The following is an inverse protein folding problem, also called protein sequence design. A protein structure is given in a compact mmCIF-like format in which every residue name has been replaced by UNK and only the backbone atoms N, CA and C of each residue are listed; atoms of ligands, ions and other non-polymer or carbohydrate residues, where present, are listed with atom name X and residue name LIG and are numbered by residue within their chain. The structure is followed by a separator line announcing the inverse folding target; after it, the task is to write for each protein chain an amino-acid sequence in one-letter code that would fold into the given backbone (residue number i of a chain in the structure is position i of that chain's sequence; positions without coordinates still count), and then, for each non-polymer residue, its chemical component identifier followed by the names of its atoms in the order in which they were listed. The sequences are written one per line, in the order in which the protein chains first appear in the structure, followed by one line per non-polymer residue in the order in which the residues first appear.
data_IF_714981953455
#
_entry.id   IF_714981953455
#
_cell.length_a   1.000
_cell.length_b   1.000
_cell.length_c   1.000
_cell.angle_alpha   90.00
_cell.angle_beta   90.00
_cell.angle_gamma   90.00
#
_symmetry.space_group_name_H-M   'P 1'
#
loop_
_entity.id
_entity.type
_entity.pdbx_description
1 polymer ?
#
# COMPACT_ATOMS: atom_id res chain seq x y z
N UNK A 1 -59.29 57.69 1.31
CA UNK A 1 -58.70 58.73 0.87
C UNK A 1 -57.28 57.84 0.97
N UNK A 2 -56.50 57.50 0.37
CA UNK A 2 -56.32 57.14 -1.21
C UNK A 2 -54.58 57.14 -1.70
N UNK A 3 -54.15 56.23 -2.46
CA UNK A 3 -55.20 55.26 -3.57
C UNK A 3 -54.52 54.29 -3.67
N UNK A 4 -54.92 53.21 -3.96
CA UNK A 4 -54.24 51.21 -4.78
C UNK A 4 -54.31 52.09 -6.40
N UNK A 5 -53.25 51.43 -7.26
CA UNK A 5 -54.17 50.19 -8.08
C UNK A 5 -53.01 49.50 -8.17
N UNK A 6 -52.93 47.61 -8.30
CA UNK A 6 -53.90 46.73 -8.45
C UNK A 6 -53.45 46.36 -10.20
N UNK A 7 -53.38 44.91 -10.27
CA UNK A 7 -53.80 44.17 -11.37
C UNK A 7 -52.82 42.71 -10.61
N UNK A 8 -53.72 41.88 -10.68
CA UNK A 8 -55.24 40.94 -11.29
C UNK A 8 -54.43 40.62 -13.31
N UNK A 9 -54.60 39.17 -13.95
CA UNK A 9 -55.11 37.89 -13.05
C UNK A 9 -55.10 37.03 -13.98
N UNK A 10 -55.47 35.71 -13.86
CA UNK A 10 -56.48 34.96 -13.95
C UNK A 10 -56.04 33.30 -13.45
N UNK A 11 -57.37 32.67 -12.92
CA UNK A 11 -57.62 31.43 -12.72
C UNK A 11 -58.23 30.88 -13.89
N UNK A 12 -57.86 29.75 -15.03
CA UNK A 12 -59.03 29.04 -15.14
C UNK A 12 -58.97 27.63 -14.65
N UNK A 13 -60.31 26.87 -14.17
CA UNK A 13 -60.69 25.64 -14.12
C UNK A 13 -61.27 24.89 -15.14
N UNK A 14 -61.10 23.82 -15.51
CA UNK A 14 -62.71 23.30 -15.61
C UNK A 14 -62.40 21.73 -16.12
N UNK A 15 -63.75 20.99 -15.72
CA UNK A 15 -63.62 19.99 -15.12
C UNK A 15 -64.35 18.64 -16.18
N UNK A 16 -64.79 17.77 -15.87
CA UNK A 16 -65.82 16.56 -16.22
C UNK A 16 -65.65 15.92 -17.63
N UNK A 17 -65.67 14.95 -17.39
CA UNK A 17 -66.70 13.45 -17.12
C UNK A 17 -66.84 12.88 -18.45
N UNK A 18 -66.74 11.78 -18.64
CA UNK A 18 -68.15 11.02 -18.77
C UNK A 18 -67.37 9.27 -19.13
N UNK A 19 -68.01 8.16 -18.17
CA UNK A 19 -68.43 6.89 -18.49
C UNK A 19 -67.92 5.77 -19.21
N UNK A 20 -67.37 4.53 -18.50
CA UNK A 20 -67.94 3.67 -17.95
C UNK A 20 -67.85 2.37 -19.64
N UNK A 21 -67.43 0.99 -19.62
CA UNK A 21 -68.21 -0.36 -19.56
C UNK A 21 -67.20 -1.22 -19.70
N UNK A 22 -67.41 -2.50 -19.17
CA UNK A 22 -66.54 -3.95 -18.92
C UNK A 22 -65.64 -4.23 -20.24
N UNK A 23 -64.96 -4.93 -19.09
CA UNK A 23 -64.71 -6.51 -19.20
C UNK A 23 -63.99 -7.12 -20.59
N UNK A 24 -62.73 -7.91 -20.18
CA UNK A 24 -62.59 -9.22 -20.09
C UNK A 24 -60.91 -9.56 -19.91
N UNK A 25 -60.88 -10.79 -19.90
CA UNK A 25 -59.45 -11.52 -18.90
C UNK A 25 -58.44 -11.93 -19.24
N UNK A 26 -57.31 -11.68 -19.15
CA UNK A 26 -56.35 -12.32 -19.98
C UNK A 26 -55.11 -11.91 -18.88
N UNK A 27 -54.43 -13.32 -18.92
CA UNK A 27 -53.34 -14.18 -17.77
C UNK A 27 -51.75 -13.42 -17.94
N UNK A 28 -51.02 -13.34 -17.21
CA UNK A 28 -50.27 -12.44 -16.90
C UNK A 28 -48.51 -13.64 -17.49
N UNK A 29 -47.46 -12.70 -18.02
CA UNK A 29 -46.05 -13.61 -18.37
C UNK A 29 -44.96 -12.34 -18.48
N UNK A 30 -44.19 -12.79 -18.04
CA UNK A 30 -42.62 -11.96 -17.79
C UNK A 30 -42.18 -10.82 -18.37
N UNK A 31 -41.36 -9.51 -17.17
CA UNK A 31 -40.93 -8.94 -17.91
C UNK A 31 -39.25 -9.28 -17.46
N UNK A 32 -38.96 -8.89 -19.02
CA UNK A 32 -37.20 -9.79 -18.73
C UNK A 32 -36.33 -8.73 -18.10
N UNK A 33 -35.27 -9.30 -17.81
CA UNK A 33 -34.48 -8.73 -17.33
C UNK A 33 -33.36 -7.14 -17.58
N UNK A 34 -33.46 -6.53 -16.99
CA UNK A 34 -32.62 -5.39 -17.51
C UNK A 34 -31.29 -5.19 -16.37
N UNK A 35 -29.93 -5.98 -16.58
CA UNK A 35 -29.42 -5.88 -15.49
C UNK A 35 -27.82 -6.31 -15.80
N UNK A 36 -27.69 -6.46 -17.45
CA UNK A 36 -26.03 -6.35 -17.82
C UNK A 36 -25.54 -5.88 -18.61
N UNK A 37 -25.76 -4.63 -19.08
CA UNK A 37 -25.69 -3.21 -19.88
C UNK A 37 -24.23 -2.77 -19.21
N UNK A 38 -24.29 -1.96 -17.00
CA UNK A 38 -23.69 -1.43 -16.78
C UNK A 38 -21.94 -2.00 -16.93
N UNK A 39 -21.95 -3.32 -15.94
CA UNK A 39 -20.25 -3.96 -16.46
C UNK A 39 -19.62 -3.63 -17.78
N UNK A 40 -20.32 -3.83 -18.66
CA UNK A 40 -19.43 -4.23 -20.15
C UNK A 40 -19.11 -2.57 -20.38
N UNK A 41 -19.90 -1.46 -20.40
CA UNK A 41 -19.10 0.13 -20.05
C UNK A 41 -18.18 -0.05 -19.18
N UNK A 42 -18.08 -0.03 -18.02
CA UNK A 42 -16.78 -0.18 -17.02
C UNK A 42 -15.57 -0.84 -17.55
N UNK A 43 -15.17 -1.95 -17.80
CA UNK A 43 -14.92 -2.63 -18.60
C UNK A 43 -13.89 -2.26 -19.73
N UNK A 44 -14.88 -1.63 -20.37
CA UNK A 44 -14.52 -1.29 -22.14
C UNK A 44 -13.54 -0.05 -21.85
N UNK A 45 -14.49 0.92 -20.48
CA UNK A 45 -13.49 2.35 -20.06
C UNK A 45 -12.10 2.32 -19.19
N UNK A 46 -12.13 0.82 -18.52
CA UNK A 46 -10.46 0.87 -17.85
C UNK A 46 -9.73 0.32 -18.92
N UNK A 47 -10.26 -0.56 -19.84
CA UNK A 47 -9.40 -1.30 -20.99
C UNK A 47 -9.02 -0.07 -22.02
N UNK A 48 -9.70 1.34 -22.60
CA UNK A 48 -9.05 1.65 -22.69
C UNK A 48 -7.79 2.59 -22.04
N UNK A 49 -8.19 3.47 -20.74
CA UNK A 49 -7.41 4.12 -19.88
C UNK A 49 -6.05 3.28 -20.13
N UNK A 50 -5.87 1.77 -20.25
CA UNK A 50 -5.16 1.15 -20.42
C UNK A 50 -4.47 0.87 -21.21
N UNK A 51 -4.90 0.79 -22.27
CA UNK A 51 -4.27 0.76 -23.55
C UNK A 51 -3.44 2.49 -24.03
N UNK A 52 -4.15 3.52 -23.46
CA UNK A 52 -3.82 4.72 -23.66
C UNK A 52 -2.13 4.85 -22.82
N UNK A 53 -2.55 4.43 -21.54
CA UNK A 53 -1.29 4.87 -20.56
C UNK A 53 -0.20 3.86 -21.55
N UNK A 54 -0.36 2.82 -21.91
CA UNK A 54 0.99 1.87 -22.11
C UNK A 54 1.14 2.42 -23.48
N UNK A 55 0.56 3.11 -24.72
CA UNK A 55 0.82 4.17 -25.76
C UNK A 55 1.52 5.13 -25.21
N UNK A 56 1.01 6.03 -24.45
CA UNK A 56 2.26 7.05 -23.51
C UNK A 56 3.37 6.49 -22.98
N UNK A 57 3.61 5.02 -22.69
CA UNK A 57 4.95 4.61 -22.55
C UNK A 57 5.84 3.99 -23.39
N UNK A 58 5.13 4.13 -24.69
CA UNK A 58 5.66 3.70 -25.13
C UNK A 58 6.74 4.52 -26.32
N UNK A 59 6.23 6.15 -25.85
CA UNK A 59 7.19 6.85 -26.59
C UNK A 59 8.31 7.00 -25.47
N UNK A 60 8.53 6.93 -24.32
CA UNK A 60 9.37 6.74 -22.78
C UNK A 60 10.62 6.00 -23.41
N UNK A 61 9.99 4.74 -23.40
CA UNK A 61 10.93 3.36 -23.58
C UNK A 61 11.07 3.03 -24.71
N UNK A 62 12.13 2.68 -24.92
CA UNK A 62 12.82 2.09 -26.14
C UNK A 62 12.43 0.68 -27.09
N UNK A 63 11.74 0.00 -25.88
CA UNK A 63 10.69 -1.47 -26.34
C UNK A 63 9.58 -1.76 -25.82
N UNK A 64 8.79 -1.91 -26.33
CA UNK A 64 7.68 -2.63 -25.41
C UNK A 64 7.81 -4.11 -25.90
N UNK A 65 7.24 -5.30 -24.97
CA UNK A 65 6.64 -6.61 -25.81
C UNK A 65 5.16 -5.79 -26.61
N UNK A 66 5.00 -6.66 -27.73
CA UNK A 66 4.01 -6.45 -29.08
C UNK A 66 2.59 -7.33 -28.22
N UNK A 67 3.29 -8.35 -27.00
CA UNK A 67 2.00 -8.80 -26.58
C UNK A 67 1.33 -7.99 -25.39
N UNK A 68 1.92 -6.94 -25.04
CA UNK A 68 0.82 -5.95 -24.40
C UNK A 68 -0.46 -5.86 -24.86
N UNK A 69 0.13 -4.92 -26.37
CA UNK A 69 -0.38 -4.22 -26.73
C UNK A 69 -1.88 -5.10 -27.14
N UNK A 70 -1.89 -6.44 -27.38
CA UNK A 70 -2.68 -7.78 -27.48
C UNK A 70 -3.63 -8.02 -26.36
N UNK A 71 -3.26 -7.48 -25.14
CA UNK A 71 -3.88 -8.11 -24.05
C UNK A 71 -4.80 -7.82 -23.46
N UNK A 72 -5.78 -8.92 -23.09
CA UNK A 72 -7.10 -8.55 -22.58
C UNK A 72 -7.46 -7.50 -20.92
N UNK A 73 -5.88 -7.71 -20.22
CA UNK A 73 -5.46 -6.65 -19.18
C UNK A 73 -4.28 -6.41 -19.23
N UNK A 74 -3.99 -5.03 -20.28
CA UNK A 74 -2.59 -4.84 -20.30
C UNK A 74 -1.59 -4.44 -19.04
N UNK A 75 -2.54 -3.98 -18.44
CA UNK A 75 -2.02 -3.00 -17.16
C UNK A 75 -1.25 -4.21 -16.40
N UNK A 76 -2.28 -5.42 -16.10
CA UNK A 76 -1.91 -6.73 -14.97
C UNK A 76 -1.08 -7.41 -16.17
N UNK A 77 -0.74 -7.18 -17.01
CA UNK A 77 0.23 -8.08 -17.96
C UNK A 77 1.74 -7.55 -18.05
N UNK A 78 1.62 -5.98 -17.27
CA UNK A 78 3.00 -5.34 -17.63
C UNK A 78 3.58 -5.37 -15.77
N UNK A 79 2.23 -5.24 -15.04
CA UNK A 79 2.74 -5.28 -13.67
C UNK A 79 3.25 -6.67 -13.29
N UNK A 80 3.63 -7.69 -14.26
CA UNK A 80 4.21 -8.75 -13.71
C UNK A 80 5.21 -9.23 -15.03
N UNK A 81 5.48 -7.86 -16.08
CA UNK A 81 6.72 -7.88 -16.94
C UNK A 81 8.26 -7.60 -16.10
N UNK A 82 8.85 -8.54 -16.17
CA UNK A 82 10.07 -8.59 -15.46
C UNK A 82 10.79 -7.77 -16.35
N UNK A 83 11.31 -7.61 -17.56
CA UNK A 83 12.12 -7.42 -18.30
C UNK A 83 11.49 -5.19 -18.28
N UNK A 84 10.09 -5.49 -19.04
CA UNK A 84 10.02 -3.85 -18.39
C UNK A 84 9.98 -2.96 -17.51
N UNK A 85 9.79 -3.44 -16.31
CA UNK A 85 9.43 -3.43 -15.06
C UNK A 85 11.53 -2.84 -14.59
N UNK A 86 12.36 -3.84 -15.04
CA UNK A 86 13.89 -3.90 -14.54
C UNK A 86 14.46 -2.37 -16.01
N UNK A 87 13.81 -2.34 -16.75
CA UNK A 87 14.02 -0.87 -17.73
C UNK A 87 13.29 -0.33 -17.21
N UNK A 88 12.38 0.53 -16.65
CA UNK A 88 11.35 1.30 -15.81
C UNK A 88 12.61 2.00 -14.54
N UNK A 89 12.59 0.68 -13.65
CA UNK A 89 13.88 0.76 -12.34
C UNK A 89 15.06 1.33 -12.78
N UNK A 90 15.60 0.78 -13.76
CA UNK A 90 17.02 1.47 -14.41
C UNK A 90 17.07 2.98 -14.49
N UNK A 91 15.94 3.26 -15.28
CA UNK A 91 15.61 4.76 -15.63
C UNK A 91 15.23 5.63 -14.88
N UNK A 92 14.32 4.78 -13.11
CA UNK A 92 14.03 5.63 -12.18
C UNK A 92 14.99 5.86 -11.56
N UNK A 93 16.35 5.03 -11.74
CA UNK A 93 17.56 4.89 -10.52
C UNK A 93 18.60 6.03 -11.25
N UNK A 94 18.65 6.06 -12.43
CA UNK A 94 19.27 7.35 -12.91
C UNK A 94 19.35 8.66 -12.54
N UNK A 95 20.68 9.63 -12.39
CA UNK A 95 21.13 10.46 -11.36
C UNK A 95 20.32 11.98 -11.77
N UNK A 96 19.88 11.77 -12.67
CA UNK A 96 18.68 12.80 -13.17
C UNK A 96 17.27 12.21 -13.05
N UNK A 97 16.88 11.75 -12.88
CA UNK A 97 15.74 10.74 -12.45
C UNK A 97 14.76 11.93 -11.25
N UNK A 98 13.31 11.93 -11.40
CA UNK A 98 13.25 12.69 -10.57
C UNK A 98 12.71 13.89 -10.55
N UNK A 99 13.40 14.75 -11.55
CA UNK A 99 13.29 16.26 -12.08
C UNK A 99 11.65 16.43 -12.27
N UNK A 100 11.33 17.65 -12.86
CA UNK A 100 10.17 18.06 -12.77
C UNK A 100 9.36 17.95 -14.13
N UNK A 101 10.65 17.78 -15.20
CA UNK A 101 10.56 18.06 -16.38
C UNK A 101 10.50 15.92 -16.97
N UNK A 102 11.10 15.33 -15.94
CA UNK A 102 11.25 13.55 -16.56
C UNK A 102 9.88 13.52 -16.62
N UNK A 103 9.57 12.94 -17.86
CA UNK A 103 8.21 12.53 -18.92
C UNK A 103 7.97 10.52 -17.87
N UNK A 104 8.95 9.65 -17.58
CA UNK A 104 8.34 9.09 -16.45
C UNK A 104 7.80 8.95 -15.56
N UNK A 105 8.50 10.36 -14.85
CA UNK A 105 7.55 10.83 -13.56
C UNK A 105 6.49 11.41 -13.82
N UNK A 106 6.29 12.07 -14.64
CA UNK A 106 4.81 12.59 -15.30
C UNK A 106 3.94 11.37 -15.85
N UNK A 107 4.34 10.52 -16.52
CA UNK A 107 3.78 9.10 -17.18
C UNK A 107 3.18 8.41 -15.66
N UNK A 108 3.39 8.60 -14.72
CA UNK A 108 3.31 7.75 -13.30
C UNK A 108 2.29 8.41 -12.41
N UNK A 109 2.50 9.85 -12.71
CA UNK A 109 1.52 10.65 -12.12
C UNK A 109 -0.06 10.72 -12.91
N UNK A 110 0.08 10.53 -14.26
CA UNK A 110 -1.13 10.81 -15.02
C UNK A 110 -1.52 9.74 -14.77
N UNK A 111 -0.94 8.47 -15.16
CA UNK A 111 -1.20 6.76 -14.62
C UNK A 111 -1.99 6.63 -13.56
N UNK A 112 -1.73 7.15 -12.55
CA UNK A 112 -2.24 7.07 -10.86
C UNK A 112 -3.56 7.71 -11.05
N UNK A 113 -3.45 9.25 -11.67
CA UNK A 113 -4.66 9.48 -11.54
C UNK A 113 -5.87 9.51 -12.19
N UNK A 114 -5.79 8.09 -13.27
CA UNK A 114 -6.99 7.29 -13.81
C UNK A 114 -8.05 6.75 -13.30
N UNK A 115 -7.50 6.26 -12.06
CA UNK A 115 -8.28 6.10 -10.94
C UNK A 115 -9.05 4.78 -11.47
N UNK A 116 -8.10 3.67 -12.56
CA UNK A 116 -8.44 2.29 -12.41
C UNK A 116 -7.25 1.70 -11.60
N UNK A 117 -7.67 0.57 -10.97
CA UNK A 117 -7.16 -0.21 -9.91
C UNK A 117 -6.04 -1.07 -10.09
N UNK A 118 -5.68 -1.64 -11.56
CA UNK A 118 -4.82 -2.17 -12.09
C UNK A 118 -3.59 -1.36 -12.77
N UNK A 119 -4.02 -0.08 -12.96
CA UNK A 119 -3.27 1.25 -13.11
C UNK A 119 -2.64 1.42 -12.30
N UNK A 120 -3.12 1.65 -10.93
CA UNK A 120 -2.69 2.55 -10.03
C UNK A 120 -1.79 1.17 -9.56
N UNK A 121 -2.06 -0.01 -9.44
CA UNK A 121 -1.21 -1.04 -8.36
C UNK A 121 0.00 -0.91 -9.85
N UNK A 122 0.21 -0.71 -10.78
CA UNK A 122 1.20 -0.41 -11.77
C UNK A 122 2.68 0.44 -11.24
N UNK A 123 1.75 1.64 -10.86
CA UNK A 123 2.27 2.77 -10.40
C UNK A 123 2.71 2.45 -8.99
N UNK A 124 2.28 1.83 -7.99
CA UNK A 124 2.63 1.18 -6.37
C UNK A 124 3.61 0.32 -6.40
N UNK A 125 4.00 -0.55 -7.89
CA UNK A 125 4.80 -1.64 -7.99
C UNK A 125 6.06 -0.48 -8.17
N UNK A 126 6.44 0.21 -8.51
CA UNK A 126 7.47 0.97 -8.56
C UNK A 126 7.88 1.84 -7.31
N UNK A 127 6.59 2.35 -6.54
CA UNK A 127 7.11 2.75 -5.15
C UNK A 127 8.19 3.01 -4.46
N UNK A 128 9.00 1.65 -4.20
CA UNK A 128 10.15 1.31 -3.41
C UNK A 128 11.48 1.99 -4.12
N UNK A 129 11.03 1.84 -5.02
CA UNK A 129 12.62 3.38 -5.99
C UNK A 129 12.21 4.66 -5.66
N UNK A 130 10.97 4.76 -5.84
CA UNK A 130 10.62 5.96 -6.32
C UNK A 130 10.70 7.01 -4.50
N UNK A 131 10.01 6.35 -3.60
CA UNK A 131 10.58 6.33 -1.84
C UNK A 131 12.18 6.00 -1.63
N UNK A 132 12.62 5.25 -1.83
CA UNK A 132 13.83 5.03 -1.77
C UNK A 132 15.11 5.94 -2.60
N UNK A 133 15.05 6.16 -3.53
CA UNK A 133 15.67 7.83 -4.56
C UNK A 133 15.46 8.66 -3.65
N UNK A 134 14.18 9.27 -3.90
CA UNK A 134 13.93 10.23 -3.11
C UNK A 134 13.97 10.70 -1.21
N UNK A 135 14.41 9.59 -0.67
CA UNK A 135 14.43 9.84 0.71
C UNK A 135 16.05 10.01 0.67
N UNK A 136 16.62 9.78 -0.24
CA UNK A 136 18.33 9.09 0.23
C UNK A 136 18.99 10.77 -0.89
N UNK A 137 18.47 11.35 -1.90
CA UNK A 137 18.77 12.29 -2.89
C UNK A 137 17.98 13.90 -1.86
N UNK A 138 17.06 13.72 -1.53
CA UNK A 138 16.51 14.66 -1.24
C UNK A 138 17.15 15.45 0.57
N UNK A 139 18.11 14.67 1.04
CA UNK A 139 19.38 14.73 2.06
C UNK A 139 20.40 15.44 1.65
N UNK A 140 20.82 15.02 -0.02
CA UNK A 140 21.90 16.25 -0.67
C UNK A 140 21.21 17.53 -1.28
N UNK A 141 19.94 18.22 -1.35
CA UNK A 141 19.37 19.06 -1.38
C UNK A 141 19.11 18.82 -3.16
N UNK A 142 18.89 17.96 -3.88
CA UNK A 142 18.85 17.89 -5.10
C UNK A 142 17.35 17.95 -5.10
N UNK A 143 16.67 18.95 -6.19
CA UNK A 143 15.27 19.16 -6.83
C UNK A 143 14.60 18.00 -7.23
N UNK A 144 13.85 17.54 -6.52
CA UNK A 144 12.90 16.24 -6.79
C UNK A 144 11.25 16.40 -7.22
N UNK A 145 10.99 17.73 -7.92
CA UNK A 145 10.09 17.54 -7.78
C UNK A 145 8.93 16.94 -8.67
N UNK A 146 9.45 15.90 -9.65
CA UNK A 146 8.88 14.84 -10.46
C UNK A 146 8.18 13.50 -9.15
N UNK A 147 9.20 13.59 -8.48
CA UNK A 147 9.02 12.23 -7.59
C UNK A 147 8.00 13.16 -6.24
N UNK A 148 8.51 14.02 -6.17
CA UNK A 148 7.36 14.98 -4.90
C UNK A 148 6.24 14.99 -5.67
N UNK A 149 5.83 14.91 -6.87
CA UNK A 149 4.14 15.29 -7.63
C UNK A 149 3.96 14.11 -7.33
N UNK A 150 4.61 12.83 -7.69
CA UNK A 150 4.24 11.47 -7.57
C UNK A 150 3.54 11.16 -6.01
N UNK A 151 4.67 11.27 -5.25
CA UNK A 151 4.08 10.85 -3.61
C UNK A 151 3.24 11.94 -3.46
N UNK A 152 2.90 13.09 -3.79
CA UNK A 152 1.57 13.82 -3.56
C UNK A 152 0.14 13.22 -3.93
N UNK A 153 0.46 12.64 -5.48
CA UNK A 153 -0.95 12.53 -5.66
C UNK A 153 -1.51 10.74 -4.64
N UNK A 154 -0.28 9.80 -4.60
CA UNK A 154 -0.61 8.75 -3.70
C UNK A 154 -1.06 8.92 -2.36
N UNK A 155 -0.66 10.47 -1.54
CA UNK A 155 -1.10 10.83 -0.69
C UNK A 155 -2.03 11.55 -0.47
N UNK A 156 -2.49 12.43 -1.64
CA UNK A 156 -3.82 12.93 -1.79
C UNK A 156 -5.49 12.51 -2.07
N UNK A 157 -4.57 10.92 -2.78
CA UNK A 157 -6.04 9.78 -3.10
C UNK A 157 -5.83 9.26 -1.94
N UNK A 158 -4.90 8.59 -0.77
CA UNK A 158 -5.26 8.25 0.74
C UNK A 158 -6.29 9.29 1.41
N UNK A 159 -5.50 10.92 1.48
CA UNK A 159 -6.32 11.30 1.81
C UNK A 159 -8.09 11.57 1.76
N UNK A 160 -8.28 11.51 0.75
CA UNK A 160 -9.53 11.36 -0.02
C UNK A 160 -10.13 10.48 0.72
N UNK A 161 -9.52 9.49 0.18
CA UNK A 161 -10.05 7.59 0.75
C UNK A 161 -10.41 7.95 2.59
N UNK A 162 -9.62 8.64 3.48
CA UNK A 162 -10.00 9.18 4.61
C UNK A 162 -11.07 9.99 5.20
N UNK A 163 -10.93 10.66 4.11
CA UNK A 163 -11.86 11.90 3.93
C UNK A 163 -12.56 12.10 5.48
N UNK A 164 -10.83 13.24 6.08
CA UNK A 164 -10.72 13.55 7.07
C UNK A 164 -10.51 12.84 8.35
N UNK A 165 -11.02 11.47 8.27
CA UNK A 165 -11.12 10.71 9.40
C UNK A 165 -9.56 9.43 10.03
N UNK A 166 -9.67 9.62 11.32
CA UNK A 166 -8.66 9.00 11.47
C UNK A 166 -8.61 7.22 11.33
N UNK A 167 -7.84 6.84 11.36
CA UNK A 167 -7.67 5.13 11.27
C UNK A 167 -7.81 4.09 12.09
N UNK A 168 -8.98 4.16 13.31
CA UNK A 168 -8.81 3.36 14.32
C UNK A 168 -9.67 1.91 14.55
N UNK A 169 -9.25 0.97 15.34
CA UNK A 169 -9.22 -0.40 15.76
C UNK A 169 -9.95 -0.53 16.84
N UNK A 170 -10.89 -1.34 17.17
CA UNK A 170 -11.66 -2.13 18.15
C UNK A 170 -10.58 -2.56 18.82
N UNK A 171 -9.90 -2.62 20.17
CA UNK A 171 -9.10 -3.54 20.75
C UNK A 171 -9.79 -4.88 21.14
N UNK A 172 -9.58 -5.78 21.03
CA UNK A 172 -10.30 -7.24 21.67
C UNK A 172 -10.19 -7.02 23.09
N UNK A 173 -11.24 -7.40 23.69
CA UNK A 173 -11.18 -8.09 25.26
C UNK A 173 -11.43 -8.74 25.72
N UNK A 174 -11.08 -9.88 26.47
CA UNK A 174 -11.20 -11.17 26.84
C UNK A 174 -12.55 -10.86 27.76
N UNK A 175 -13.12 -10.21 28.45
CA UNK A 175 -14.02 -9.45 29.07
C UNK A 175 -15.04 -9.83 28.49
N UNK A 176 -15.06 -9.60 26.92
CA UNK A 176 -16.66 -9.61 26.11
C UNK A 176 -16.71 -10.98 25.53
N UNK A 177 -17.75 -11.32 25.37
CA UNK A 177 -17.47 -12.57 24.32
C UNK A 177 -17.17 -12.26 22.77
N UNK A 178 -16.66 -12.92 21.69
CA UNK A 178 -16.56 -12.67 20.37
C UNK A 178 -16.02 -13.38 19.58
N UNK A 179 -16.39 -13.80 18.43
CA UNK A 179 -16.13 -14.60 17.37
C UNK A 179 -15.37 -16.48 18.02
N UNK A 180 -14.85 -15.85 18.63
CA UNK A 180 -13.91 -17.10 18.89
C UNK A 180 -14.31 -17.68 20.48
N UNK A 181 -14.51 -16.90 21.49
CA UNK A 181 -14.76 -17.18 22.98
C UNK A 181 -15.98 -16.52 23.31
N UNK A 182 -16.63 -17.48 24.22
CA UNK A 182 -17.59 -16.74 25.33
C UNK A 182 -16.94 -16.78 26.65
N UNK A 183 -17.67 -15.84 27.57
CA UNK A 183 -17.20 -15.41 28.73
C UNK A 183 -18.54 -15.60 29.71
N UNK A 184 -17.75 -16.79 30.35
CA UNK A 184 -18.87 -17.53 31.65
C UNK A 184 -19.35 -16.70 32.45
N UNK A 185 -19.10 -15.76 32.84
CA UNK A 185 -19.37 -14.80 33.97
C UNK A 185 -19.87 -13.21 33.41
N UNK A 186 -20.52 -12.76 33.97
CA UNK A 186 -21.55 -11.59 33.40
C UNK A 186 -20.19 -10.21 34.06
N UNK A 187 -20.12 -9.36 32.99
CA UNK A 187 -18.86 -8.16 32.80
C UNK A 187 -19.40 -7.56 34.39
N UNK A 188 -18.52 -7.30 35.62
CA UNK A 188 -18.70 -6.39 36.30
C UNK A 188 -18.11 -4.91 36.27
N UNK A 189 -17.62 -4.98 35.49
CA UNK A 189 -17.03 -3.50 34.52
C UNK A 189 -18.33 -3.06 33.24
N UNK A 190 -18.26 -1.70 34.13
CA UNK A 190 -18.97 -0.80 33.34
C UNK A 190 -18.68 0.00 31.87
N UNK A 191 -17.29 -0.83 31.72
CA UNK A 191 -16.60 -0.22 31.01
C UNK A 191 -16.98 -0.93 28.89
N UNK A 192 -18.70 -0.02 28.93
CA UNK A 192 -19.24 -0.57 28.09
C UNK A 192 -18.90 0.34 26.75
N UNK A 193 -17.67 1.18 26.80
CA UNK A 193 -16.89 1.66 25.29
C UNK A 193 -15.81 0.92 25.00
N UNK A 194 -16.11 0.34 23.50
CA UNK A 194 -15.18 -0.37 22.79
C UNK A 194 -14.02 0.18 22.96
N UNK A 195 -12.87 -0.64 23.18
CA UNK A 195 -11.53 0.11 23.43
C UNK A 195 -11.41 0.70 22.15
N UNK A 196 -11.82 1.52 21.35
CA UNK A 196 -10.75 2.00 20.51
C UNK A 196 -9.71 2.83 20.49
N UNK A 197 -8.30 2.11 19.70
CA UNK A 197 -7.61 2.31 19.62
C UNK A 197 -6.97 3.48 18.01
N UNK A 198 -5.88 4.45 17.90
CA UNK A 198 -6.19 5.07 16.76
C UNK A 198 -4.90 4.66 16.09
N UNK A 199 -4.78 3.38 15.00
CA UNK A 199 -3.30 3.12 14.77
C UNK A 199 -2.92 4.35 13.72
N UNK A 200 -4.13 5.89 13.27
CA UNK A 200 -3.14 6.49 12.06
C UNK A 200 -4.06 7.85 12.30
N UNK A 201 -3.52 9.21 12.07
CA UNK A 201 -4.26 9.64 12.63
C UNK A 201 -4.86 10.45 11.39
N UNK A 202 -5.73 11.43 11.43
CA UNK A 202 -6.22 11.92 10.46
C UNK A 202 -5.45 12.59 9.54
N UNK A 203 -5.56 12.58 8.36
CA UNK A 203 -5.06 13.59 7.04
C UNK A 203 -5.49 14.86 6.77
N UNK A 204 -4.32 15.75 6.47
CA UNK A 204 -4.81 16.92 6.14
C UNK A 204 -4.24 17.13 4.76
N UNK A 205 -4.87 17.62 3.68
CA UNK A 205 -4.38 17.51 2.37
C UNK A 205 -3.26 18.79 2.40
N UNK A 206 -2.44 17.91 1.54
CA UNK A 206 -0.73 18.68 1.75
C UNK A 206 -0.92 19.22 0.00
N UNK A 207 -0.66 19.97 -0.62
CA UNK A 207 -0.30 20.75 -1.68
C UNK A 207 1.25 20.88 -2.42
N UNK A 208 2.08 21.06 -1.52
CA UNK A 208 3.61 21.14 -1.19
C UNK A 208 4.17 20.03 -0.56
N UNK A 209 5.55 19.26 -1.00
CA UNK A 209 6.16 18.15 -0.07
C UNK A 209 7.28 19.41 1.10
N UNK A 210 7.13 19.93 1.85
CA UNK A 210 8.02 20.47 3.18
C UNK A 210 8.95 19.28 3.96
N UNK A 211 9.78 19.58 4.11
CA UNK A 211 10.77 19.03 5.25
C UNK A 211 10.15 18.25 6.28
N UNK A 212 9.33 18.94 6.96
CA UNK A 212 8.93 18.76 8.13
C UNK A 212 7.54 17.71 7.87
N UNK A 213 7.01 17.32 6.92
CA UNK A 213 5.64 16.65 6.53
C UNK A 213 6.44 15.21 5.45
N UNK A 214 7.70 15.37 4.77
CA UNK A 214 8.14 14.40 3.98
C UNK A 214 8.19 13.34 4.47
N UNK A 215 8.58 13.01 6.02
CA UNK A 215 8.60 11.47 6.45
C UNK A 215 7.13 10.55 6.38
N UNK A 216 6.09 11.70 6.36
CA UNK A 216 5.08 11.49 7.07
C UNK A 216 4.02 11.28 5.62
N UNK A 217 4.43 11.85 4.83
CA UNK A 217 3.65 11.98 3.20
C UNK A 217 4.73 10.62 2.78
N UNK A 218 5.72 10.24 2.37
CA UNK A 218 6.27 9.11 2.30
C UNK A 218 5.45 7.78 2.98
N UNK A 219 5.71 7.93 4.40
CA UNK A 219 4.98 6.95 4.95
C UNK A 219 3.66 6.67 4.62
N UNK A 220 2.73 7.94 4.26
CA UNK A 220 1.54 7.10 3.93
C UNK A 220 1.23 6.67 2.74
N UNK A 221 2.31 6.93 1.66
CA UNK A 221 2.32 6.31 0.49
C UNK A 221 3.11 4.88 0.89
N UNK A 222 3.48 4.35 1.86
CA UNK A 222 4.31 3.12 2.20
C UNK A 222 2.91 2.11 2.88
N UNK A 223 2.08 3.10 3.44
CA UNK A 223 0.84 2.52 3.98
C UNK A 223 0.12 2.30 3.17
N UNK A 224 -0.01 2.59 1.65
CA UNK A 224 -1.09 2.27 0.52
C UNK A 224 -0.37 1.11 -0.04
N UNK A 225 1.30 1.16 -0.60
CA UNK A 225 1.63 0.20 -1.07
C UNK A 225 1.70 -1.35 -0.10
N UNK A 226 1.70 -0.97 1.53
CA UNK A 226 1.46 -2.08 2.59
C UNK A 226 -0.21 -2.68 2.72
N UNK A 227 -1.13 -1.97 1.78
CA UNK A 227 -2.46 -2.45 1.70
C UNK A 227 -2.93 -3.29 0.78
N UNK A 228 -1.73 -2.87 -0.59
CA UNK A 228 -1.75 -4.03 -1.94
C UNK A 228 -0.60 -4.53 -2.41
N UNK A 229 0.20 -5.28 -0.88
CA UNK A 229 1.34 -5.59 -0.70
C UNK A 229 1.23 -7.12 -1.06
N UNK A 230 -0.06 -7.88 -1.08
CA UNK A 230 -0.22 -9.50 -1.65
C UNK A 230 -0.20 -9.59 -2.92
N UNK A 231 -0.84 -8.15 -3.54
CA UNK A 231 -0.35 -8.52 -5.45
C UNK A 231 0.77 -7.90 -5.35
N UNK A 232 1.74 -7.28 -5.11
CA UNK A 232 3.07 -6.45 -5.33
C UNK A 232 3.86 -7.96 -5.81
N UNK A 233 4.55 -7.54 -6.82
CA UNK A 233 6.13 -8.82 -7.71
C UNK A 233 6.88 -9.16 -6.16
N UNK A 234 7.48 -9.74 -6.55
CA UNK A 234 8.31 -10.30 -5.65
C UNK A 234 9.75 -9.21 -5.65
N UNK A 235 10.40 -9.00 -6.84
CA UNK A 235 11.06 -7.84 -7.15
C UNK A 235 10.88 -6.50 -6.79
N UNK A 236 9.16 -5.92 -6.29
CA UNK A 236 9.29 -4.61 -5.85
C UNK A 236 9.61 -4.73 -4.25
N UNK A 237 9.61 -5.65 -3.60
CA UNK A 237 9.43 -6.35 -2.44
C UNK A 237 10.70 -6.02 -1.99
N UNK A 238 11.95 -7.19 -2.98
CA UNK A 238 13.29 -6.99 -2.86
C UNK A 238 13.66 -5.73 -2.71
N UNK A 239 13.62 -4.93 -3.89
CA UNK A 239 13.99 -3.43 -3.68
C UNK A 239 13.82 -2.27 -2.67
N UNK A 240 12.64 -2.63 -2.14
CA UNK A 240 12.15 -2.31 -0.75
C UNK A 240 13.09 -2.69 0.13
N UNK A 241 13.65 -3.46 0.76
CA UNK A 241 14.62 -4.10 1.24
C UNK A 241 15.65 -3.76 1.54
N UNK A 242 16.17 -3.78 0.50
CA UNK A 242 17.48 -2.95 -0.19
C UNK A 242 17.53 -1.41 -0.01
N UNK A 243 16.63 -0.98 -0.64
CA UNK A 243 16.45 0.77 0.43
C UNK A 243 16.43 0.82 1.58
N UNK A 244 15.60 0.05 2.37
CA UNK A 244 15.84 -0.03 3.74
C UNK A 244 17.27 -0.28 4.55
N UNK A 245 18.20 -1.17 4.02
CA UNK A 245 19.58 -1.55 4.53
C UNK A 245 20.26 0.03 4.16
N UNK A 246 19.82 0.42 3.04
CA UNK A 246 20.68 1.81 2.60
C UNK A 246 20.18 2.64 3.31
N UNK A 247 18.76 2.92 4.23
CA UNK A 247 18.52 4.27 4.53
C UNK A 247 18.73 3.57 6.35
N UNK A 248 19.38 2.37 6.51
CA UNK A 248 19.99 2.01 7.98
C UNK A 248 21.99 2.79 7.78
N UNK A 249 22.40 2.44 6.85
CA UNK A 249 23.34 3.31 6.80
C UNK A 249 24.94 2.40 7.67
N UNK A 250 23.99 1.28 7.90
CA UNK A 250 24.78 0.17 8.55
C UNK A 250 24.62 -1.28 8.87
N UNK A 251 25.29 -2.77 8.21
CA UNK A 251 25.23 -3.81 7.96
C UNK A 251 24.72 -4.27 8.49
N UNK A 252 24.48 -3.92 10.32
CA UNK A 252 24.32 -4.67 11.52
C UNK A 252 24.55 -5.98 11.57
N UNK A 253 25.89 -6.40 11.27
CA UNK A 253 26.64 -7.84 10.68
C UNK A 253 26.59 -8.19 12.51
N UNK A 254 27.23 -7.45 13.53
CA UNK A 254 27.21 -7.70 14.42
C UNK A 254 26.37 -8.99 15.51
N UNK A 255 24.88 -8.38 14.84
CA UNK A 255 23.52 -9.57 15.09
C UNK A 255 23.21 -10.29 14.16
N UNK A 256 23.96 -10.86 13.57
CA UNK A 256 24.02 -11.39 12.85
C UNK A 256 23.30 -13.22 13.00
N UNK A 257 23.80 -13.49 14.89
CA UNK A 257 23.41 -14.15 15.19
C UNK A 257 22.21 -14.74 15.40
N UNK A 258 21.30 -13.38 15.40
CA UNK A 258 19.99 -13.06 16.01
C UNK A 258 19.18 -13.72 15.03
N UNK A 259 19.50 -14.22 13.27
CA UNK A 259 18.89 -14.24 12.51
C UNK A 259 19.08 -15.62 12.16
N UNK A 260 20.07 -16.66 12.68
CA UNK A 260 20.59 -17.76 12.79
C UNK A 260 21.22 -18.24 11.20
N UNK A 261 21.97 -17.00 10.97
CA UNK A 261 22.45 -17.09 9.29
C UNK A 261 23.95 -17.74 10.01
N UNK A 262 24.30 -19.14 9.63
CA UNK A 262 25.43 -18.90 9.63
C UNK A 262 26.08 -19.00 8.22
N UNK A 263 26.37 -18.65 7.65
CA UNK A 263 27.64 -18.24 6.96
C UNK A 263 29.20 -17.43 7.27
N UNK A 264 29.54 -18.67 7.22
CA UNK A 264 31.26 -18.38 7.52
C UNK A 264 32.12 -17.96 6.49
N UNK A 265 31.37 -16.97 5.85
CA UNK A 265 32.39 -15.84 4.92
C UNK A 265 33.10 -15.02 5.96
N UNK A 266 33.83 -15.01 6.56
CA UNK A 266 35.06 -13.87 7.18
C UNK A 266 35.07 -12.93 5.51
N UNK A 267 34.13 -12.50 5.05
CA UNK A 267 35.02 -10.90 4.64
C UNK A 267 36.15 -10.35 5.74
N UNK A 268 37.13 -10.21 4.88
CA UNK A 268 38.20 -10.34 5.21
C UNK A 268 38.34 -8.61 5.24
N UNK A 269 37.97 -7.75 6.68
CA UNK A 269 38.10 -6.38 7.20
C UNK A 269 39.09 -5.51 5.97
N UNK A 270 38.94 -5.43 4.92
CA UNK A 270 39.23 -4.14 4.41
C UNK A 270 39.07 -2.76 5.27
N UNK A 271 39.29 -2.45 6.05
CA UNK A 271 39.28 -0.98 6.70
C UNK A 271 39.95 -0.16 5.43
N UNK A 272 38.40 0.51 4.83
CA UNK A 272 39.12 1.40 3.24
C UNK A 272 39.43 2.43 4.50
N UNK A 273 40.35 3.27 4.55
CA UNK A 273 40.44 4.47 4.86
C UNK A 273 39.95 5.47 4.35
N UNK A 274 39.73 6.93 4.43
CA UNK A 274 38.53 7.21 4.32
C UNK A 274 38.25 7.85 3.25
N UNK A 275 37.31 7.16 2.13
CA UNK A 275 36.39 8.26 1.37
C UNK A 275 35.66 7.31 0.70
N UNK A 276 34.54 7.07 1.48
CA UNK A 276 33.32 6.43 1.12
C UNK A 276 32.13 7.38 1.22
N UNK A 277 31.43 7.65 0.34
CA UNK A 277 30.74 8.86 0.27
C UNK A 277 29.28 8.38 1.05
N UNK A 278 28.68 9.45 2.21
CA UNK A 278 27.91 8.82 2.73
C UNK A 278 26.78 8.89 2.31
N UNK A 279 26.37 8.06 0.97
CA UNK A 279 24.99 8.05 0.53
C UNK A 279 24.47 7.11 1.38
N UNK A 280 23.14 7.25 2.04
CA UNK A 280 22.08 6.16 1.95
C UNK A 280 21.37 6.56 3.53
N UNK A 281 22.38 7.14 4.59
CA UNK A 281 22.04 7.07 6.25
C UNK A 281 20.77 8.37 6.24
N UNK A 282 19.76 7.62 6.36
CA UNK A 282 18.54 9.18 6.35
C UNK A 282 18.35 9.48 7.48
N UNK A 283 17.11 10.05 8.02
CA UNK A 283 16.80 10.32 9.52
C UNK A 283 15.15 9.41 9.20
N UNK A 284 14.96 8.39 10.49
CA UNK A 284 13.77 7.51 10.17
C UNK A 284 12.98 8.10 11.66
N UNK A 285 12.12 8.75 10.90
CA UNK A 285 11.23 9.09 12.49
C UNK A 285 9.96 8.29 12.60
N UNK A 286 8.79 7.98 13.68
CA UNK A 286 8.79 6.71 13.73
C UNK A 286 7.57 6.49 12.81
N UNK A 287 7.15 7.82 11.95
CA UNK A 287 5.97 7.50 11.17
C UNK A 287 6.11 7.27 9.76
N UNK A 288 7.48 7.14 9.56
CA UNK A 288 7.73 6.51 8.34
C UNK A 288 8.51 4.79 8.90
N UNK A 289 8.99 4.78 10.00
CA UNK A 289 9.73 3.46 10.35
C UNK A 289 8.40 2.29 10.73
N UNK A 290 6.97 2.73 11.15
CA UNK A 290 5.71 1.90 11.46
C UNK A 290 5.37 1.42 9.64
N UNK A 291 5.32 1.98 8.81
CA UNK A 291 5.26 1.08 7.33
C UNK A 291 6.43 0.18 6.98
N UNK A 292 7.23 0.71 7.38
CA UNK A 292 8.49 0.00 7.07
C UNK A 292 8.71 -1.31 7.90
N UNK A 293 8.29 -1.43 8.81
CA UNK A 293 8.09 -2.66 9.72
C UNK A 293 7.29 -3.49 9.29
N UNK A 294 6.05 -2.93 8.91
CA UNK A 294 4.74 -3.66 8.47
C UNK A 294 5.19 -4.34 7.03
N UNK A 295 5.48 -3.76 6.45
CA UNK A 295 6.26 -4.03 4.75
C UNK A 295 7.25 -5.33 5.06
N UNK A 296 8.22 -5.20 5.83
CA UNK A 296 9.37 -5.95 6.26
C UNK A 296 8.92 -7.09 7.26
N UNK A 297 7.64 -7.38 7.99
CA UNK A 297 7.01 -7.90 8.15
C UNK A 297 6.13 -8.95 7.34
N UNK A 298 5.89 -8.43 6.37
CA UNK A 298 4.84 -9.20 4.97
C UNK A 298 6.26 -9.63 4.55
N UNK A 299 7.49 -9.03 3.99
CA UNK A 299 8.63 -9.67 3.65
C UNK A 299 9.41 -11.01 3.86
N UNK A 300 9.29 -11.00 5.35
CA UNK A 300 9.91 -12.35 5.98
C UNK A 300 8.76 -13.11 6.77
N UNK A 301 7.78 -13.02 6.90
CA UNK A 301 6.61 -13.65 7.44
C UNK A 301 5.34 -14.27 6.58
N UNK A 302 6.11 -13.72 4.83
CA UNK A 302 4.81 -14.37 4.04
C UNK A 302 4.97 -16.38 3.87
N UNK A 303 3.76 -16.81 3.96
CA UNK A 303 3.59 -17.67 3.54
C UNK A 303 4.39 -18.64 2.64
N UNK A 304 4.75 -17.65 1.57
CA UNK A 304 5.16 -18.06 -0.07
C UNK A 304 6.46 -17.64 -0.19
N UNK A 305 7.28 -18.63 1.03
CA UNK A 305 8.73 -17.93 1.10
C UNK A 305 9.62 -17.98 0.01
N UNK A 306 9.87 -16.96 -0.84
CA UNK A 306 10.80 -16.73 -1.85
C UNK A 306 12.24 -16.55 -0.78
N UNK A 307 12.86 -17.44 -0.59
CA UNK A 307 14.50 -17.54 -0.36
C UNK A 307 15.31 -16.19 -0.24
N UNK A 308 15.14 -15.38 -1.17
CA UNK A 308 15.83 -14.68 -1.65
C UNK A 308 15.32 -12.91 -0.91
N UNK A 309 13.95 -13.40 -1.02
CA UNK A 309 13.07 -12.33 -0.24
C UNK A 309 13.51 -12.03 1.25
N UNK A 310 13.39 -13.50 1.61
CA UNK A 310 13.51 -13.55 2.95
C UNK A 310 15.26 -13.33 3.31
N UNK A 311 16.11 -13.45 2.71
CA UNK A 311 17.53 -12.94 3.00
C UNK A 311 17.62 -11.43 2.92
N UNK A 312 17.35 -10.75 1.85
CA UNK A 312 17.60 -9.49 1.76
C UNK A 312 16.38 -8.93 3.10
N UNK A 313 15.31 -9.33 3.35
CA UNK A 313 14.61 -8.82 4.24
C UNK A 313 15.21 -9.19 5.79
N UNK A 314 16.07 -10.02 6.05
CA UNK A 314 16.34 -10.16 7.26
C UNK A 314 18.05 -9.48 6.91
N UNK A 315 18.76 -8.98 6.00
CA UNK A 315 19.69 -8.27 6.17
C UNK A 315 18.90 -6.91 6.86
N UNK A 316 17.90 -6.14 5.70
CA UNK A 316 17.46 -4.61 6.34
C UNK A 316 16.73 -5.04 7.00
N UNK A 317 16.27 -5.68 7.88
CA UNK A 317 15.91 -6.01 9.56
C UNK A 317 16.70 -5.85 10.45
N UNK A 318 18.10 -6.56 9.91
CA UNK A 318 19.17 -6.15 10.55
C UNK A 318 19.67 -5.12 10.87
N UNK A 319 19.92 -4.91 9.95
CA UNK A 319 20.85 -3.12 9.37
C UNK A 319 19.52 -2.14 10.12
N UNK A 320 18.24 -2.40 10.48
CA UNK A 320 17.64 -1.40 11.19
C UNK A 320 17.36 -1.57 12.42
N UNK A 321 17.69 -3.03 13.27
CA UNK A 321 18.43 -3.32 14.05
C UNK A 321 18.95 -2.33 14.93
N UNK A 322 20.41 -2.55 14.08
CA UNK A 322 21.79 -1.75 14.51
C UNK A 322 21.67 -0.50 14.65
N UNK A 323 20.47 0.09 13.35
CA UNK A 323 20.37 1.15 13.45
C UNK A 323 19.51 1.63 14.91
N UNK A 324 18.77 1.49 14.96
CA UNK A 324 17.55 1.40 16.12
C UNK A 324 17.99 1.57 17.64
N UNK A 325 18.94 0.48 18.09
CA UNK A 325 19.78 0.89 19.26
C UNK A 325 20.88 1.72 18.92
N UNK A 326 21.67 2.28 17.69
CA UNK A 326 22.41 3.31 17.73
C UNK A 326 22.02 4.42 18.12
N UNK A 327 20.25 4.62 17.67
CA UNK A 327 19.91 5.98 17.70
C UNK A 327 18.90 5.68 19.09
N UNK A 328 18.83 4.62 20.13
CA UNK A 328 18.15 4.67 21.07
C UNK A 328 16.35 4.73 21.14
N UNK A 329 16.03 4.37 20.07
CA UNK A 329 14.43 4.27 19.88
C UNK A 329 13.86 2.89 20.09
N UNK A 330 13.11 3.11 21.40
CA UNK A 330 12.77 2.05 22.16
C UNK A 330 11.88 1.41 21.01
N UNK A 331 10.77 2.02 20.49
CA UNK A 331 10.07 1.59 19.90
C UNK A 331 10.30 0.34 18.39
N UNK A 332 11.58 1.21 17.81
CA UNK A 332 12.27 0.74 16.76
C UNK A 332 12.84 -0.36 17.41
N UNK A 333 14.07 -0.50 17.92
CA UNK A 333 14.09 -1.25 18.73
C UNK A 333 13.26 -2.86 18.96
N UNK A 334 12.35 -2.58 19.98
CA UNK A 334 11.20 -3.67 20.34
C UNK A 334 10.55 -4.59 18.85
N UNK A 335 10.37 -3.77 17.90
CA UNK A 335 9.70 -3.65 16.91
C UNK A 335 10.57 -4.68 15.80
N UNK A 336 11.58 -4.19 15.91
CA UNK A 336 12.66 -4.75 14.58
C UNK A 336 13.20 -6.10 15.25
N UNK A 337 13.66 -5.96 16.72
CA UNK A 337 14.49 -7.20 17.66
C UNK A 337 13.37 -8.39 17.69
N UNK A 338 11.47 -7.69 17.64
CA UNK A 338 10.62 -8.68 17.71
C UNK A 338 10.42 -9.60 16.53
N UNK A 339 10.69 -8.85 15.29
CA UNK A 339 10.52 -9.08 13.66
C UNK A 339 11.91 -10.20 13.62
N UNK A 340 13.32 -9.79 14.16
CA UNK A 340 14.24 -10.70 13.72
C UNK A 340 13.92 -12.16 14.83
N UNK A 341 13.36 -12.04 15.93
CA UNK A 341 13.05 -13.48 16.49
C UNK A 341 12.01 -13.97 15.92
N UNK A 342 11.03 -13.93 15.58
CA UNK A 342 9.78 -14.27 14.76
C UNK A 342 10.45 -14.94 13.51
N UNK A 343 11.43 -14.41 12.51
CA UNK A 343 12.02 -14.67 11.34
C UNK A 343 12.78 -15.99 11.98
N UNK A 344 13.34 -16.17 13.00
CA UNK A 344 14.58 -17.11 13.19
C UNK A 344 13.60 -17.82 14.07
N UNK A 345 12.72 -17.88 14.79
CA UNK A 345 11.46 -19.24 15.08
C UNK A 345 10.61 -19.63 13.64
N UNK A 346 10.89 -18.92 12.82
CA UNK A 346 9.95 -19.17 11.12
C UNK A 346 11.14 -20.13 10.55
N UNK A 347 12.58 -19.69 10.40
CA UNK A 347 13.52 -20.34 9.75
C UNK A 347 13.56 -21.99 10.57
N UNK A 348 13.79 -21.97 11.82
CA UNK A 348 14.20 -23.36 12.99
C UNK A 348 12.89 -23.97 12.97
N UNK A 349 11.16 -23.25 12.71
CA UNK A 349 10.47 -23.76 12.62
C UNK A 349 10.20 -25.45 11.33
N UNK A 350 10.80 -25.97 11.32
CA UNK A 350 11.10 -27.63 10.39
C UNK A 350 10.28 -28.18 11.22
N UNK A 351 10.34 -28.33 12.75
CA UNK A 351 9.32 -29.20 12.99
C UNK A 351 7.24 -28.48 12.99
N UNK A 352 7.06 -29.75 13.05
CA UNK A 352 5.45 -29.50 12.64
C UNK A 352 4.51 -29.62 13.75
N UNK A 353 4.64 -28.68 13.97
CA UNK A 353 3.94 -28.32 15.54
C UNK A 353 2.85 -26.88 15.21
N UNK A 354 1.76 -27.37 14.86
CA UNK A 354 0.31 -26.55 14.73
C UNK A 354 -0.21 -26.34 16.06
N UNK A 355 0.18 -25.67 17.27
CA UNK A 355 -1.02 -25.22 18.53
C UNK A 355 -2.08 -25.09 18.36
N UNK A 356 -2.80 -24.89 17.26
CA UNK A 356 -4.10 -25.58 16.58
C UNK A 356 -4.56 -26.48 16.40
N UNK A 357 -3.79 -27.47 16.43
CA UNK A 357 -4.12 -28.69 16.01
C UNK A 357 -4.93 -29.49 17.46
N UNK A 358 -5.67 -30.08 17.77
CA UNK A 358 -6.46 -30.57 18.90
C UNK A 358 -6.02 -31.87 19.23
N UNK A 359 -4.96 -32.21 19.71
CA UNK A 359 -4.49 -33.75 19.62
C UNK A 359 -5.45 -34.71 19.70
N UNK A 360 -5.53 -35.63 18.62
CA UNK A 360 -6.95 -36.63 18.49
C UNK A 360 -6.24 -37.39 19.55
N UNK A 361 -6.32 -37.79 21.21
CA UNK A 361 -5.95 -38.89 21.75
C UNK A 361 -7.88 -39.71 21.73
N UNK A 362 -7.63 -40.43 20.94
CA UNK A 362 -8.54 -41.78 21.38
C UNK A 362 -8.50 -42.54 22.33
N UNK A 363 -8.59 -41.90 23.41
CA UNK A 363 -8.66 -42.39 24.87
C UNK A 363 -9.76 -42.15 25.89
N UNK A 364 -10.92 -42.63 25.30
CA UNK A 364 -12.13 -42.37 26.16
C UNK A 364 -11.74 -42.98 27.63
N UNK A 365 -10.99 -42.58 28.41
CA UNK A 365 -11.04 -43.29 29.92
C UNK A 365 -12.88 -43.33 30.57
N UNK A 366 -12.84 -43.97 30.52
CA UNK A 366 -13.99 -44.66 31.19
C UNK A 366 -13.84 -44.77 32.75
#
# INVERSE_FOLDING_TARGET
MSDDPSTSSTLEDDQDTINSTTTTTITPTPTTTASVSASASSHNSSLSKSQSAIQSLSTILPSLPPSLFSSSNPARSLLHDHHTASHISSLLRQPDSGAGDNNLCRWLYDTFQSSDPDLQLLVLRFLPIIAGIYISRVALCIPLAGFEAVLLALYAHETATRSGHSITVSVPDLSHPSLYHETNAPAKNNSTGLNLAVISPSLEPYGTVRSTRRARIVGVALELYYSKIHEMPVQSKIEFCEFCRVWAGQDGEMYKEMTGSSCSSRSERKEEDGNGEKEGRITLPWELMQPILRILGHCLLCPNQNKELVDKGSEACRSLYARSMHDINPNAILATGSLLRLTKQALDSKDDFDPTEIPKSRVISI
#
